data_IF_194581716495
#
_entry.id   IF_194581716495
#
_cell.length_a   1.000
_cell.length_b   1.000
_cell.length_c   1.000
_cell.angle_alpha   90.00
_cell.angle_beta   90.00
_cell.angle_gamma   90.00
#
_symmetry.space_group_name_H-M   'P 1'
#
loop_
_entity.id
_entity.type
_entity.pdbx_description
1 polymer ?
#
# COMPACT_ATOMS: atom_id res chain seq x y z
N UNK A 1 14.34 28.34 2.37
CA UNK A 1 14.22 27.70 1.33
C UNK A 1 12.40 27.68 0.52
N UNK A 2 12.44 28.63 -0.63
CA UNK A 2 10.97 29.34 -0.45
C UNK A 2 10.93 28.70 -1.58
N UNK A 3 9.66 27.45 -1.95
CA UNK A 3 9.67 26.94 -3.41
C UNK A 3 8.68 25.48 -3.44
N UNK A 4 8.60 24.84 -2.41
CA UNK A 4 7.56 23.61 -2.14
C UNK A 4 6.09 23.84 -2.22
N UNK A 5 6.19 22.36 -3.03
CA UNK A 5 5.11 22.24 -4.32
C UNK A 5 4.36 20.89 -3.33
N UNK A 6 3.51 21.28 -3.14
CA UNK A 6 2.41 19.76 -2.85
C UNK A 6 2.77 18.87 -3.85
N UNK A 7 3.26 17.49 -3.06
CA UNK A 7 3.94 16.32 -3.73
C UNK A 7 2.28 15.30 -3.38
N UNK A 8 2.34 15.09 -4.81
CA UNK A 8 1.24 13.99 -4.77
C UNK A 8 1.31 12.42 -4.54
N UNK A 9 0.86 11.25 -3.39
CA UNK A 9 1.07 10.57 -3.56
C UNK A 9 0.11 9.33 -3.28
N UNK A 10 0.87 8.15 -3.35
CA UNK A 10 -0.03 6.95 -3.60
C UNK A 10 -0.13 7.32 -1.71
N UNK A 11 -1.22 6.06 -1.41
CA UNK A 11 -1.79 5.34 -0.60
C UNK A 11 -0.97 4.00 0.01
N UNK A 12 -0.54 3.66 1.05
CA UNK A 12 -0.62 2.01 1.14
C UNK A 12 -1.65 1.69 1.31
N UNK A 13 -1.44 0.32 0.58
CA UNK A 13 -2.50 -1.00 0.50
C UNK A 13 -2.52 -2.20 1.19
N UNK A 14 -3.82 -2.43 1.90
CA UNK A 14 -3.50 -4.09 2.34
C UNK A 14 -3.98 -4.91 1.22
N UNK A 15 -4.38 -4.89 0.10
CA UNK A 15 -5.03 -5.91 -0.78
C UNK A 15 -3.21 -6.97 -1.34
N UNK A 16 -2.79 -6.16 -1.50
CA UNK A 16 -1.59 -7.46 -1.50
C UNK A 16 -1.21 -8.31 -0.64
N UNK A 17 -0.96 -8.07 0.18
CA UNK A 17 -0.84 -9.05 1.40
C UNK A 17 -1.85 -10.05 1.54
N UNK A 18 -3.61 -9.32 1.54
CA UNK A 18 -4.26 -10.44 1.27
C UNK A 18 -4.32 -11.36 -0.16
N UNK A 19 -3.87 -10.94 -1.13
CA UNK A 19 -4.16 -11.41 -2.42
C UNK A 19 -2.99 -12.32 -2.57
N UNK A 20 -1.64 -12.46 -1.61
CA UNK A 20 -1.12 -13.00 -1.84
C UNK A 20 -1.54 -14.30 -0.79
N UNK A 21 -1.52 -13.85 0.32
CA UNK A 21 -2.53 -14.81 1.49
C UNK A 21 -3.07 -16.21 1.04
N UNK A 22 -4.49 -15.40 -0.06
CA UNK A 22 -5.55 -16.27 -0.49
C UNK A 22 -4.46 -17.09 -1.47
N UNK A 23 -3.90 -16.29 -2.54
CA UNK A 23 -3.02 -17.16 -3.41
C UNK A 23 -1.96 -18.39 -3.11
N UNK A 24 -1.59 -18.54 -1.44
CA UNK A 24 -0.56 -19.12 -0.96
C UNK A 24 -1.91 -20.36 -0.66
N UNK A 25 -3.18 -19.97 0.21
CA UNK A 25 -3.94 -21.09 0.60
C UNK A 25 -4.67 -21.67 -0.62
N UNK A 26 -4.36 -20.71 -1.75
CA UNK A 26 -5.44 -21.59 -3.07
C UNK A 26 -4.10 -22.78 -3.78
N UNK A 27 -3.01 -22.14 -3.31
CA UNK A 27 -1.64 -23.29 -4.54
C UNK A 27 -1.31 -24.14 -3.24
N UNK A 28 -1.39 -23.97 -1.89
CA UNK A 28 -1.49 -25.37 -1.12
C UNK A 28 -2.48 -26.38 -1.12
N UNK A 29 -3.92 -25.87 -0.91
CA UNK A 29 -5.27 -26.75 -1.27
C UNK A 29 -4.82 -27.41 -2.93
N UNK A 30 -4.61 -27.45 -3.91
CA UNK A 30 -4.86 -27.83 -5.40
C UNK A 30 -3.63 -29.02 -5.25
N UNK A 31 -2.54 -28.52 -4.28
CA UNK A 31 -1.55 -29.49 -4.46
C UNK A 31 -1.71 -30.97 -3.40
N UNK A 32 -2.91 -30.69 -2.21
CA UNK A 32 -3.09 -31.41 -1.44
C UNK A 32 -4.64 -32.14 -1.57
N UNK A 33 -4.63 -31.66 -2.89
CA UNK A 33 -6.47 -32.38 -3.57
C UNK A 33 -7.67 -32.02 -2.84
N UNK A 34 -7.69 -30.63 -1.94
CA UNK A 34 -8.56 -30.20 -1.08
C UNK A 34 -9.38 -28.96 -2.08
N UNK A 35 -10.20 -29.86 -3.02
CA UNK A 35 -11.33 -28.55 -3.96
C UNK A 35 -12.20 -28.18 -3.17
N UNK A 36 -12.53 -28.47 -1.97
CA UNK A 36 -13.66 -27.51 -1.54
C UNK A 36 -12.80 -25.98 -0.84
N UNK A 37 -11.12 -26.26 0.05
CA UNK A 37 -10.81 -25.12 0.18
C UNK A 37 -10.01 -24.33 -1.40
N UNK A 38 -9.60 -24.90 -2.01
CA UNK A 38 -9.49 -24.59 -3.40
C UNK A 38 -10.02 -23.96 -4.39
N UNK A 39 -11.37 -23.86 -4.32
CA UNK A 39 -12.69 -23.49 -4.77
C UNK A 39 -12.69 -22.07 -3.86
N UNK A 40 -13.15 -22.22 -2.54
CA UNK A 40 -13.55 -21.26 -2.14
C UNK A 40 -11.85 -20.15 -1.79
N UNK A 41 -10.94 -20.81 -1.76
CA UNK A 41 -9.58 -19.21 -1.51
C UNK A 41 -9.48 -18.71 -2.89
N UNK A 42 -10.15 -19.55 -4.55
CA UNK A 42 -9.81 -19.17 -5.66
C UNK A 42 -11.28 -17.64 -6.02
N UNK A 43 -12.57 -18.42 -5.28
CA UNK A 43 -13.43 -17.30 -5.32
C UNK A 43 -12.99 -15.91 -4.45
N UNK A 44 -12.55 -16.32 -3.26
CA UNK A 44 -12.06 -15.36 -2.33
C UNK A 44 -11.18 -14.07 -3.03
N UNK A 45 -10.26 -15.10 -3.65
CA UNK A 45 -9.07 -14.42 -4.69
C UNK A 45 -9.64 -13.46 -5.79
N UNK A 46 -10.43 -14.10 -6.66
CA UNK A 46 -11.54 -13.01 -7.78
C UNK A 46 -12.22 -12.05 -6.53
N UNK A 47 -12.90 -12.80 -6.19
CA UNK A 47 -13.64 -11.14 -5.18
C UNK A 47 -12.77 -10.17 -4.78
N UNK A 48 -11.61 -10.28 -4.01
CA UNK A 48 -10.94 -9.78 -3.50
C UNK A 48 -9.91 -8.39 -4.30
N UNK A 49 -9.71 -9.37 -5.37
CA UNK A 49 -9.01 -8.59 -6.90
C UNK A 49 -10.14 -7.52 -7.42
N UNK A 50 -11.26 -7.67 -7.44
CA UNK A 50 -12.29 -7.28 -8.17
C UNK A 50 -12.96 -5.73 -6.90
N UNK A 51 -13.30 -6.12 -6.20
CA UNK A 51 -13.18 -5.21 -4.96
C UNK A 51 -12.16 -4.07 -5.25
N UNK A 52 -11.14 -4.42 -4.85
CA UNK A 52 -9.65 -3.66 -4.87
C UNK A 52 -9.63 -2.73 -6.21
N UNK A 53 -9.91 -2.95 -6.94
CA UNK A 53 -10.18 -2.74 -7.77
C UNK A 53 -10.73 -1.57 -8.82
N UNK A 54 -11.99 -1.63 -7.56
CA UNK A 54 -13.06 -0.38 -7.52
C UNK A 54 -12.40 0.36 -6.34
N UNK A 55 -11.29 0.66 -5.69
CA UNK A 55 -10.83 1.35 -4.58
C UNK A 55 -10.37 2.43 -5.15
N UNK A 56 -11.39 3.71 -5.26
CA UNK A 56 -10.27 5.06 -5.98
C UNK A 56 -9.86 6.43 -4.97
N UNK A 57 -10.22 6.16 -3.46
CA UNK A 57 -8.92 6.50 -2.48
C UNK A 57 -7.51 6.04 -2.41
N UNK A 58 -6.78 6.19 -3.48
CA UNK A 58 -5.65 5.89 -3.41
C UNK A 58 -4.89 7.22 -3.23
N UNK A 59 -5.31 8.15 -3.06
CA UNK A 59 -4.53 8.99 -3.67
C UNK A 59 -4.27 10.47 -2.34
N UNK A 60 -3.29 10.82 -1.80
CA UNK A 60 -3.20 12.00 -0.86
C UNK A 60 -2.04 13.08 -1.45
N UNK A 61 -2.44 14.60 -0.87
CA UNK A 61 -1.71 15.16 -1.16
C UNK A 61 -0.84 15.53 0.16
N UNK A 62 0.75 15.60 0.15
CA UNK A 62 1.44 16.23 1.08
C UNK A 62 1.08 17.78 0.68
N UNK A 63 1.47 18.53 2.06
CA UNK A 63 1.31 19.72 2.01
C UNK A 63 2.60 20.94 1.70
N UNK A 64 2.95 21.87 1.17
CA UNK A 64 3.77 22.32 0.73
C UNK A 64 4.60 23.05 2.15
N UNK A 65 3.35 22.74 3.37
CA UNK A 65 4.12 24.01 4.49
C UNK A 65 4.71 22.65 5.08
N UNK A 66 4.24 21.35 5.22
CA UNK A 66 4.51 20.07 5.89
C UNK A 66 5.67 19.74 4.94
N UNK A 67 6.07 19.47 3.52
CA UNK A 67 7.67 19.55 3.49
C UNK A 67 8.23 20.07 3.92
N UNK A 68 8.20 21.79 4.08
CA UNK A 68 9.28 22.77 4.26
C UNK A 68 9.38 22.58 5.92
N UNK A 69 8.48 22.14 6.67
CA UNK A 69 8.82 22.06 7.85
C UNK A 69 9.93 20.74 7.99
N UNK A 70 9.66 19.46 7.39
CA UNK A 70 10.42 18.62 7.42
C UNK A 70 12.00 18.89 7.04
N UNK A 71 11.97 19.84 5.64
CA UNK A 71 12.93 20.04 5.12
C UNK A 71 13.98 20.77 6.57
N UNK A 72 13.26 22.34 6.91
CA UNK A 72 13.74 22.65 7.69
C UNK A 72 14.15 22.17 9.10
N UNK A 73 13.70 21.30 9.43
CA UNK A 73 14.28 20.22 10.75
C UNK A 73 15.46 19.77 10.34
N UNK A 74 15.32 19.05 8.92
CA UNK A 74 17.19 18.12 8.45
C UNK A 74 17.57 19.30 8.22
N UNK A 75 18.02 20.41 7.61
CA UNK A 75 18.20 21.87 7.60
C UNK A 75 18.75 21.80 8.99
N UNK A 76 18.56 21.88 10.18
CA UNK A 76 19.34 22.21 11.57
C UNK A 76 19.85 20.96 11.85
N UNK A 77 19.63 20.01 11.83
CA UNK A 77 20.56 18.42 12.34
C UNK A 77 21.47 18.29 11.55
N UNK A 78 21.56 19.07 10.15
CA UNK A 78 22.83 19.16 9.21
C UNK A 78 23.64 20.09 9.56
N UNK A 79 23.27 20.75 10.38
CA UNK A 79 24.07 22.43 10.70
C UNK A 79 25.58 21.98 11.60
N UNK A 80 24.93 20.71 12.38
CA UNK A 80 25.61 20.27 13.75
C UNK A 80 25.66 20.84 14.79
N UNK A 81 25.88 20.86 16.40
CA UNK A 81 26.42 21.72 17.08
C UNK A 81 28.18 22.28 16.84
N UNK A 82 27.96 23.45 16.73
CA UNK A 82 29.42 24.00 16.20
C UNK A 82 30.76 23.37 17.61
#
# INVERSE_FOLDING_TARGET
>A
MTGFRPIHMPRNTWAGVVLAALSTLCGFALVWYMWAVAVLAFLGLLIVAVVHTFDYDREYYVKADEVRRIEDERTQLLVGPA
#
